data_IF_036467349128
#
_entry.id   IF_036467349128
#
_cell.length_a   1.000
_cell.length_b   1.000
_cell.length_c   1.000
_cell.angle_alpha   90.00
_cell.angle_beta   90.00
_cell.angle_gamma   90.00
#
_symmetry.space_group_name_H-M   'P 1'
#
loop_
_entity.id
_entity.type
_entity.pdbx_description
1 polymer ?
#
# COMPACT_ATOMS: atom_id res chain seq x y z
N UNK A 1 20.89 -32.67 -23.66
CA UNK A 1 19.50 -32.85 -23.44
C UNK A 1 18.81 -31.26 -23.24
N UNK A 2 17.74 -30.80 -24.10
CA UNK A 2 17.32 -29.84 -23.84
C UNK A 2 15.61 -30.24 -22.94
N UNK A 3 15.46 -29.48 -21.97
CA UNK A 3 14.71 -29.47 -20.89
C UNK A 3 12.59 -29.26 -21.93
N UNK A 4 11.72 -29.81 -21.61
CA UNK A 4 10.61 -30.03 -22.35
C UNK A 4 9.39 -29.25 -21.95
N UNK A 5 9.79 -28.19 -20.35
CA UNK A 5 8.86 -27.66 -19.86
C UNK A 5 9.34 -25.91 -19.66
N UNK A 6 8.70 -25.35 -20.81
CA UNK A 6 8.60 -23.80 -20.78
C UNK A 6 7.34 -23.26 -22.11
N UNK A 7 6.60 -23.89 -21.77
CA UNK A 7 5.38 -23.23 -22.30
C UNK A 7 4.31 -22.14 -21.35
N UNK A 8 4.96 -21.00 -21.15
CA UNK A 8 3.97 -20.22 -20.20
C UNK A 8 3.07 -19.12 -21.66
N UNK A 9 1.93 -19.35 -21.52
CA UNK A 9 1.42 -18.63 -22.39
C UNK A 9 0.76 -17.30 -21.68
N UNK A 10 1.44 -15.92 -22.08
CA UNK A 10 1.41 -15.02 -21.53
C UNK A 10 0.02 -14.64 -22.29
N UNK A 11 -1.39 -13.72 -21.64
CA UNK A 11 -2.17 -13.02 -21.88
C UNK A 11 -1.25 -12.06 -22.85
N UNK A 12 -1.76 -12.04 -23.85
CA UNK A 12 -1.39 -10.44 -24.66
C UNK A 12 -2.31 -9.48 -24.11
N UNK A 13 -2.34 -8.25 -23.85
CA UNK A 13 -2.80 -6.68 -23.70
C UNK A 13 -2.77 -6.64 -25.25
N UNK A 14 -4.10 -6.61 -25.71
CA UNK A 14 -4.64 -5.81 -27.53
C UNK A 14 -4.03 -4.24 -26.83
N UNK A 15 -3.02 -3.96 -26.81
CA UNK A 15 -3.10 -2.57 -27.30
C UNK A 15 -3.39 -2.28 -28.93
N UNK A 16 -4.60 -1.70 -29.29
CA UNK A 16 -4.85 -1.32 -30.18
C UNK A 16 -4.25 -0.11 -30.52
N UNK A 17 -3.11 -0.04 -31.45
CA UNK A 17 -2.89 1.65 -32.16
C UNK A 17 -3.55 1.41 -33.13
N UNK A 18 -4.81 2.79 -33.61
CA UNK A 18 -4.65 2.91 -34.80
C UNK A 18 -5.29 4.65 -34.89
N UNK A 19 -4.32 5.14 -35.77
CA UNK A 19 -4.11 6.66 -35.89
C UNK A 19 -5.36 6.80 -36.53
N UNK A 20 -6.20 8.02 -36.20
CA UNK A 20 -6.85 8.33 -37.09
C UNK A 20 -7.03 9.61 -36.79
N UNK A 21 -6.28 10.88 -37.46
CA UNK A 21 -6.67 12.31 -37.84
C UNK A 21 -7.91 12.58 -38.72
N UNK A 22 -9.38 12.65 -37.64
CA UNK A 22 -10.52 13.28 -38.00
C UNK A 22 -10.77 15.15 -36.92
N UNK A 23 -11.54 15.01 -38.31
CA UNK A 23 -11.62 16.73 -38.36
C UNK A 23 -13.13 17.38 -37.09
N UNK A 24 -12.51 18.23 -36.56
CA UNK A 24 -14.19 18.43 -35.83
C UNK A 24 -15.19 19.47 -36.43
N UNK A 25 -16.26 19.17 -36.67
CA UNK A 25 -17.46 20.38 -36.39
C UNK A 25 -17.96 20.54 -35.45
N UNK A 26 -18.28 21.95 -35.42
CA UNK A 26 -19.11 22.24 -34.57
C UNK A 26 -20.62 21.94 -34.13
N UNK A 27 -20.66 21.70 -32.73
CA UNK A 27 -22.29 21.21 -32.44
C UNK A 27 -22.69 22.24 -31.57
N UNK A 28 -23.89 23.15 -32.15
CA UNK A 28 -24.93 23.67 -31.10
C UNK A 28 -25.65 23.05 -30.32
N UNK A 29 -25.98 23.86 -29.36
CA UNK A 29 -27.00 23.31 -27.86
C UNK A 29 -28.40 22.26 -28.60
N UNK A 30 -28.76 21.49 -27.69
CA UNK A 30 -29.70 21.49 -27.24
C UNK A 30 -29.58 19.91 -26.28
N UNK A 31 -30.52 20.51 -25.12
CA UNK A 31 -31.55 20.30 -24.25
C UNK A 31 -32.23 19.53 -23.62
N UNK A 32 -32.55 19.90 -22.39
CA UNK A 32 -33.10 18.56 -21.47
C UNK A 32 -33.60 17.20 -21.72
N UNK A 33 -33.44 15.96 -20.81
CA UNK A 33 -34.05 15.62 -20.33
C UNK A 33 -33.78 15.26 -18.68
N UNK A 34 -35.11 15.32 -17.97
CA UNK A 34 -35.78 14.71 -17.00
C UNK A 34 -35.57 13.20 -16.23
N UNK A 35 -34.34 12.92 -15.74
CA UNK A 35 -34.96 11.41 -14.78
C UNK A 35 -35.41 11.58 -13.58
N UNK A 36 -35.94 11.08 -12.96
CA UNK A 36 -36.85 11.08 -11.87
C UNK A 36 -35.81 10.43 -10.73
N UNK A 37 -35.13 11.07 -9.67
CA UNK A 37 -34.85 10.11 -8.31
C UNK A 37 -35.51 9.64 -7.81
N UNK A 38 -35.39 8.42 -8.06
CA UNK A 38 -36.01 7.22 -6.21
C UNK A 38 -34.93 7.31 -5.67
N UNK A 39 -35.55 7.89 -4.08
CA UNK A 39 -34.46 7.81 -3.02
C UNK A 39 -34.76 6.21 -2.37
N UNK A 40 -33.09 5.94 -2.53
CA UNK A 40 -33.26 4.61 -1.36
C UNK A 40 -32.37 5.29 -0.02
N UNK A 41 -33.27 5.37 0.79
CA UNK A 41 -33.08 5.82 1.77
C UNK A 41 -32.44 4.43 2.64
N UNK A 42 -31.30 4.43 3.31
CA UNK A 42 -29.72 3.87 4.31
C UNK A 42 -30.54 4.61 5.61
N UNK A 43 -30.81 3.81 6.70
CA UNK A 43 -30.57 4.42 8.00
C UNK A 43 -29.80 4.62 8.26
N UNK A 44 -28.63 5.96 8.29
CA UNK A 44 -27.81 6.47 9.22
C UNK A 44 -28.37 6.27 10.59
N UNK A 45 -27.59 5.43 11.12
CA UNK A 45 -27.10 5.58 12.74
C UNK A 45 -26.42 6.80 13.14
N UNK A 46 -27.44 7.83 13.82
CA UNK A 46 -27.20 8.81 14.68
C UNK A 46 -26.30 8.64 15.56
N UNK A 47 -25.04 8.77 15.72
CA UNK A 47 -24.64 8.32 16.68
C UNK A 47 -24.39 10.16 17.29
N UNK A 48 -25.20 10.10 18.75
CA UNK A 48 -24.99 11.34 19.66
C UNK A 48 -24.20 11.81 19.92
N UNK A 49 -23.38 12.51 19.55
CA UNK A 49 -22.10 13.02 20.23
C UNK A 49 -22.40 14.37 20.83
N UNK A 50 -21.88 13.76 22.74
CA UNK A 50 -21.77 14.11 23.73
C UNK A 50 -20.49 14.99 23.67
N UNK A 51 -20.75 16.43 23.81
CA UNK A 51 -19.38 17.39 24.07
C UNK A 51 -18.60 17.12 25.04
N UNK A 52 -17.63 16.17 25.38
CA UNK A 52 -17.08 15.77 26.35
C UNK A 52 -15.74 16.18 26.53
N UNK A 53 -15.66 17.29 27.62
CA UNK A 53 -14.55 18.17 27.72
C UNK A 53 -13.25 17.56 27.28
N UNK A 54 -12.26 18.06 26.40
CA UNK A 54 -11.00 18.09 26.82
C UNK A 54 -9.69 17.60 27.70
N UNK A 55 -10.39 16.16 27.98
CA UNK A 55 -9.39 16.08 29.28
C UNK A 55 -7.84 15.87 28.46
N UNK A 56 -7.12 16.35 29.04
CA UNK A 56 -5.72 15.98 28.96
C UNK A 56 -5.41 14.90 29.79
N UNK A 57 -4.55 13.84 28.77
CA UNK A 57 -4.68 12.82 28.71
C UNK A 57 -2.90 12.73 29.60
N UNK A 58 -3.14 12.02 30.83
CA UNK A 58 -1.74 12.01 31.82
C UNK A 58 -0.80 11.33 30.73
N UNK A 59 0.33 12.03 30.35
CA UNK A 59 1.16 11.58 29.49
C UNK A 59 1.97 10.34 29.56
N UNK A 60 1.79 9.54 27.93
CA UNK A 60 2.14 8.84 28.29
C UNK A 60 3.34 8.56 28.02
N UNK A 61 4.31 8.43 29.19
CA UNK A 61 5.72 7.97 28.77
C UNK A 61 6.00 7.13 27.52
N UNK A 62 6.23 8.17 26.30
CA UNK A 62 7.33 7.36 25.69
C UNK A 62 8.44 6.56 26.38
N UNK A 63 8.42 5.12 25.35
CA UNK A 63 9.36 4.38 25.44
C UNK A 63 11.31 4.73 24.81
N UNK A 64 11.60 4.14 25.09
CA UNK A 64 13.13 3.95 24.23
C UNK A 64 13.21 2.96 23.83
N UNK A 65 14.37 2.52 22.33
CA UNK A 65 14.86 1.46 21.69
C UNK A 65 15.97 2.33 21.92
N UNK A 66 16.83 0.74 22.47
CA UNK A 66 18.28 0.18 22.43
C UNK A 66 18.75 -0.72 21.87
N UNK A 67 19.69 -0.22 20.95
CA UNK A 67 20.37 -1.36 20.07
C UNK A 67 21.93 -0.78 21.07
N UNK A 68 22.59 -2.32 21.19
CA UNK A 68 23.91 -2.31 21.91
C UNK A 68 25.13 -3.20 21.21
N UNK A 69 26.13 -2.67 20.83
CA UNK A 69 27.10 -3.28 20.37
C UNK A 69 28.23 -3.67 21.88
N UNK A 70 29.11 -4.36 21.55
CA UNK A 70 30.27 -4.32 22.10
C UNK A 70 31.11 -2.88 23.24
N UNK A 71 31.25 -2.14 22.02
CA UNK A 71 31.60 -0.82 22.09
C UNK A 71 31.00 0.40 22.29
N UNK A 72 29.19 0.65 21.75
CA UNK A 72 28.73 1.21 22.06
C UNK A 72 27.88 1.20 22.24
N UNK A 73 26.25 1.17 22.56
CA UNK A 73 25.18 1.51 22.53
C UNK A 73 24.94 3.03 22.28
N UNK A 74 23.21 2.43 21.48
CA UNK A 74 22.62 3.62 20.92
C UNK A 74 21.05 3.36 21.12
N UNK A 75 21.08 4.78 22.18
CA UNK A 75 18.97 4.84 23.02
C UNK A 75 18.62 6.19 21.68
N UNK A 76 17.21 5.79 21.79
CA UNK A 76 16.38 6.36 20.94
C UNK A 76 15.08 6.72 20.92
N UNK A 77 14.66 7.89 21.59
CA UNK A 77 13.49 8.36 22.59
C UNK A 77 12.10 8.15 20.80
N UNK A 78 11.00 8.42 21.59
CA UNK A 78 9.71 8.81 20.82
C UNK A 78 9.34 7.62 20.55
N UNK A 79 9.73 5.95 21.28
CA UNK A 79 8.66 5.01 20.33
C UNK A 79 8.10 4.55 21.70
N UNK A 80 7.13 3.78 20.36
CA UNK A 80 5.73 2.77 21.00
C UNK A 80 6.47 1.62 21.71
N UNK A 81 6.10 1.65 23.00
CA UNK A 81 6.19 0.56 23.52
C UNK A 81 6.40 -1.16 23.23
N UNK A 82 7.70 -1.28 22.96
CA UNK A 82 8.20 -2.90 22.87
C UNK A 82 8.05 -2.66 21.25
N UNK A 83 8.24 -1.70 20.75
CA UNK A 83 8.11 -1.76 19.15
C UNK A 83 9.77 -2.25 18.76
N UNK A 84 9.57 -3.40 17.37
CA UNK A 84 10.81 -4.26 17.34
C UNK A 84 11.89 -3.25 16.66
N UNK A 85 11.41 -2.11 16.06
CA UNK A 85 12.46 -0.94 15.46
C UNK A 85 11.65 -0.16 15.56
N UNK A 86 12.62 1.18 15.57
CA UNK A 86 12.08 2.45 15.77
C UNK A 86 11.12 2.86 14.64
N UNK A 87 10.59 3.28 14.85
CA UNK A 87 9.26 3.94 13.67
C UNK A 87 9.15 5.92 13.67
N UNK A 88 10.00 6.31 12.41
CA UNK A 88 9.49 7.77 12.54
C UNK A 88 8.74 8.64 11.16
N UNK A 89 8.69 9.34 11.21
CA UNK A 89 7.47 10.29 10.05
C UNK A 89 8.61 10.97 9.07
N UNK A 90 8.33 11.04 8.24
CA UNK A 90 9.15 12.43 7.04
C UNK A 90 9.17 13.69 7.70
N UNK A 91 10.37 14.67 7.99
CA UNK A 91 10.10 15.73 9.01
C UNK A 91 10.15 15.07 10.36
N UNK A 92 9.55 14.04 10.64
CA UNK A 92 10.48 13.77 12.38
C UNK A 92 11.62 13.90 12.88
N UNK A 93 11.75 14.07 13.99
CA UNK A 93 13.11 14.16 14.67
C UNK A 93 13.49 12.82 15.41
N UNK A 94 14.62 12.40 14.83
CA UNK A 94 15.16 11.69 15.98
C UNK A 94 15.91 12.02 17.31
N UNK A 95 15.72 12.39 18.43
CA UNK A 95 16.42 11.85 19.49
C UNK A 95 16.98 10.87 20.03
N UNK A 96 18.48 10.98 19.76
CA UNK A 96 19.19 9.70 19.94
C UNK A 96 20.28 10.24 21.40
N UNK A 97 20.78 9.11 22.20
CA UNK A 97 21.61 8.81 23.25
C UNK A 97 22.59 7.80 22.97
N UNK A 98 24.21 8.62 22.59
CA UNK A 98 25.26 7.51 22.11
C UNK A 98 25.77 7.03 23.60
N UNK A 99 26.00 6.35 23.83
CA UNK A 99 26.67 5.60 25.35
C UNK A 99 28.32 4.59 24.96
N UNK A 100 29.12 5.70 25.36
CA UNK A 100 30.50 4.60 25.05
C UNK A 100 31.08 4.52 25.94
N UNK A 101 31.21 2.74 25.80
CA UNK A 101 31.58 2.43 26.44
C UNK A 101 33.40 2.55 27.30
N UNK A 102 34.26 2.84 26.76
CA UNK A 102 35.58 2.83 26.87
C UNK A 102 36.19 4.29 25.99
N UNK A 103 35.83 5.22 26.21
CA UNK A 103 36.11 6.49 25.63
C UNK A 103 37.53 7.53 25.62
N UNK A 104 38.20 6.65 26.46
CA UNK A 104 39.76 7.04 26.12
C UNK A 104 40.42 6.63 24.93
N UNK A 105 40.01 5.32 24.22
CA UNK A 105 40.62 4.79 23.00
C UNK A 105 40.00 5.11 21.78
N UNK A 106 38.99 6.14 22.14
CA UNK A 106 37.71 6.76 21.08
C UNK A 106 38.98 7.84 20.45
N UNK A 107 39.12 7.83 18.60
CA UNK A 107 40.45 8.72 17.87
C UNK A 107 39.08 9.48 17.33
N UNK A 108 38.04 9.02 16.35
CA UNK A 108 37.04 9.48 16.06
C UNK A 108 35.35 8.85 16.21
N UNK A 109 34.69 9.77 16.30
CA UNK A 109 33.24 9.39 16.09
C UNK A 109 32.05 9.65 15.41
N UNK A 110 31.53 9.04 14.10
CA UNK A 110 30.92 9.78 13.22
C UNK A 110 29.05 8.82 13.59
N UNK A 111 28.34 9.82 13.40
CA UNK A 111 26.71 9.77 13.00
C UNK A 111 26.35 10.01 12.20
N UNK A 112 25.86 9.08 11.25
CA UNK A 112 25.42 9.29 9.83
C UNK A 112 24.05 8.85 9.68
N UNK A 113 22.92 9.29 9.12
CA UNK A 113 21.83 8.74 8.30
C UNK A 113 21.47 8.37 7.11
N UNK A 114 21.27 7.33 6.90
CA UNK A 114 21.01 6.78 5.40
C UNK A 114 20.09 5.69 5.27
N UNK A 115 19.75 6.36 4.17
CA UNK A 115 17.95 5.97 3.38
C UNK A 115 18.50 5.35 2.13
N UNK A 116 18.11 4.41 1.80
CA UNK A 116 18.43 3.76 0.47
C UNK A 116 17.22 2.66 -0.29
N UNK A 117 16.82 2.98 -1.54
CA UNK A 117 15.83 1.80 -2.21
C UNK A 117 17.53 0.77 -2.77
N UNK A 118 16.90 -0.43 -2.44
CA UNK A 118 18.01 -1.44 -3.34
C UNK A 118 17.22 -2.36 -4.17
N UNK A 119 17.73 -2.86 -5.25
CA UNK A 119 16.88 -3.44 -6.11
C UNK A 119 17.57 -4.95 -6.70
N UNK A 120 17.24 -5.82 -6.07
CA UNK A 120 18.24 -7.18 -6.20
C UNK A 120 17.46 -8.51 -7.12
N UNK A 121 18.36 -8.63 -8.15
CA UNK A 121 17.71 -9.58 -9.28
C UNK A 121 17.93 -10.98 -8.14
N UNK A 122 17.08 -12.12 -8.44
CA UNK A 122 16.82 -13.36 -7.47
C UNK A 122 18.01 -14.00 -8.44
N UNK A 123 17.59 -14.33 -9.68
CA UNK A 123 18.35 -14.98 -10.73
C UNK A 123 20.10 -14.60 -11.36
N UNK A 124 20.25 -13.00 -10.78
CA UNK A 124 21.52 -12.56 -11.15
C UNK A 124 22.28 -11.90 -10.22
N UNK A 125 23.68 -11.57 -10.31
CA UNK A 125 24.21 -10.65 -9.66
C UNK A 125 24.01 -9.29 -9.71
N UNK A 126 22.96 -8.91 -9.97
CA UNK A 126 22.85 -7.57 -10.44
C UNK A 126 21.88 -6.94 -9.05
N UNK A 127 22.93 -5.88 -8.46
CA UNK A 127 21.88 -5.17 -7.42
C UNK A 127 22.41 -3.36 -7.80
N UNK A 128 20.99 -2.96 -7.81
CA UNK A 128 20.88 -1.20 -7.64
C UNK A 128 20.97 -0.80 -6.13
N UNK A 129 21.29 0.20 -6.36
CA UNK A 129 21.44 1.12 -4.81
C UNK A 129 21.12 2.48 -5.31
N UNK A 130 20.07 2.72 -4.97
CA UNK A 130 19.37 4.15 -5.14
C UNK A 130 19.38 4.76 -3.69
N UNK A 131 20.45 6.29 -3.47
CA UNK A 131 20.66 6.34 -2.00
C UNK A 131 19.37 7.38 -1.81
N UNK A 132 19.04 7.22 -1.15
CA UNK A 132 17.21 8.48 -0.81
C UNK A 132 17.91 9.94 0.12
N UNK A 133 18.90 9.20 0.85
CA UNK A 133 19.55 9.94 2.43
C UNK A 133 20.50 9.57 2.64
N UNK A 134 21.84 10.65 3.08
CA UNK A 134 23.07 10.17 3.51
C UNK A 134 23.54 11.57 4.19
N UNK A 135 23.15 11.65 5.24
CA UNK A 135 23.09 12.91 5.99
C UNK A 135 24.16 12.51 7.50
N UNK A 136 25.00 13.70 7.62
CA UNK A 136 26.22 13.32 8.68
C UNK A 136 25.45 13.97 9.52
N UNK A 137 25.61 13.16 10.92
CA UNK A 137 24.51 14.17 12.37
C UNK A 137 25.46 14.54 13.06
N UNK A 138 26.55 14.08 13.66
CA UNK A 138 27.45 14.00 14.62
C UNK A 138 28.83 13.65 13.69
N UNK A 139 29.78 14.19 14.69
CA UNK A 139 31.03 14.07 14.04
C UNK A 139 32.11 14.45 15.12
N UNK A 140 33.00 13.55 16.26
CA UNK A 140 33.77 13.64 16.99
C UNK A 140 35.33 13.41 16.82
N UNK A 141 36.09 14.44 17.05
CA UNK A 141 37.26 13.63 16.34
C UNK A 141 38.30 14.07 17.16
N UNK A 142 39.53 13.11 18.04
CA UNK A 142 40.25 13.70 19.51
C UNK A 142 41.14 15.20 19.20
N UNK A 143 41.45 14.92 18.10
CA UNK A 143 42.24 16.64 17.56
C UNK A 143 42.03 17.53 17.59
N UNK A 144 40.87 17.56 17.51
CA UNK A 144 40.12 19.05 16.92
C UNK A 144 38.96 19.32 18.37
N UNK A 145 38.58 17.95 18.82
CA UNK A 145 37.19 18.39 19.86
C UNK A 145 37.90 17.76 21.09
N UNK A 146 36.87 18.67 22.26
CA UNK A 146 37.16 18.98 23.57
C UNK A 146 36.77 16.79 23.93
N UNK A 147 37.82 16.53 25.17
CA UNK A 147 37.87 14.69 25.28
C UNK A 147 36.20 14.61 25.36
N UNK A 148 35.95 13.13 24.32
CA UNK A 148 34.77 12.67 24.52
C UNK A 148 34.48 12.11 25.92
N UNK A 149 33.26 12.50 26.58
CA UNK A 149 32.33 11.64 26.94
C UNK A 149 31.97 10.20 26.99
N UNK A 150 31.65 9.88 28.36
CA UNK A 150 31.21 8.69 28.01
C UNK A 150 29.50 8.43 27.23
N UNK A 151 28.91 9.58 27.26
CA UNK A 151 27.66 9.87 26.58
C UNK A 151 27.66 10.88 25.79
N UNK A 152 26.91 11.35 24.31
CA UNK A 152 26.72 12.19 23.94
C UNK A 152 25.44 11.96 23.03
N UNK A 153 24.99 13.45 23.11
CA UNK A 153 23.19 13.46 22.26
C UNK A 153 23.30 13.42 21.01
N UNK A 154 22.63 13.19 20.52
CA UNK A 154 22.45 14.09 18.77
C UNK A 154 20.42 13.87 18.15
N UNK A 155 20.22 15.29 17.44
CA UNK A 155 19.34 15.52 17.37
C UNK A 155 19.15 15.77 16.18
N UNK A 156 18.45 14.65 14.93
CA UNK A 156 18.43 14.65 13.84
C UNK A 156 17.15 15.17 13.22
N UNK A 157 16.31 15.85 12.68
CA UNK A 157 15.31 15.99 12.08
C UNK A 157 15.35 15.77 10.59
N UNK A 158 14.59 14.53 10.39
CA UNK A 158 14.64 13.78 8.96
C UNK A 158 13.94 14.94 7.74
N UNK A 159 14.34 14.43 6.48
CA UNK A 159 13.77 16.00 5.60
C UNK A 159 12.71 15.54 5.17
N UNK A 160 11.71 16.20 4.66
CA UNK A 160 10.30 15.74 4.31
C UNK A 160 10.26 15.31 2.81
N UNK A 161 11.71 15.46 1.99
CA UNK A 161 11.69 15.02 0.52
C UNK A 161 13.51 15.34 0.33
N UNK A 162 13.36 13.88 -0.29
CA UNK A 162 14.87 14.14 -1.40
C UNK A 162 14.52 14.49 -2.32
N UNK A 163 15.95 14.81 -2.91
CA UNK A 163 16.07 15.10 -4.47
C UNK A 163 16.29 13.63 -5.67
N UNK A 164 15.10 13.32 -6.19
CA UNK A 164 14.90 12.41 -6.89
C UNK A 164 16.20 12.81 -8.29
N UNK A 165 17.51 11.52 -8.03
CA UNK A 165 18.45 11.58 -9.34
C UNK A 165 18.09 11.73 -10.57
N UNK A 166 16.60 11.13 -11.01
CA UNK A 166 16.68 11.41 -11.96
C UNK A 166 15.86 12.47 -12.63
N UNK A 167 14.85 12.99 -12.13
CA UNK A 167 13.90 13.61 -12.47
C UNK A 167 14.50 15.50 -11.92
N UNK A 168 15.44 15.19 -11.08
CA UNK A 168 15.63 16.55 -10.21
C UNK A 168 14.69 17.13 -9.43
N UNK A 169 13.27 16.30 -9.28
CA UNK A 169 11.96 17.15 -8.55
C UNK A 169 12.47 16.43 -6.93
N UNK A 170 11.75 17.65 -6.10
CA UNK A 170 11.75 17.03 -4.64
C UNK A 170 10.38 16.06 -4.96
N UNK A 171 10.77 15.04 -4.11
CA UNK A 171 9.64 14.22 -4.00
C UNK A 171 10.09 13.67 -2.07
N UNK A 172 8.89 13.35 -1.80
CA UNK A 172 8.76 12.73 -0.65
C UNK A 172 9.59 11.85 -0.11
N UNK A 173 9.78 11.46 1.12
CA UNK A 173 10.89 10.13 1.57
C UNK A 173 9.90 8.93 1.62
N UNK A 174 10.17 8.55 0.67
CA UNK A 174 9.21 6.60 0.23
C UNK A 174 9.34 6.16 2.08
N UNK A 175 8.17 5.35 2.43
CA UNK A 175 7.96 4.33 3.72
C UNK A 175 8.98 3.33 3.37
N UNK A 176 9.23 2.91 4.59
CA UNK A 176 10.10 1.48 4.83
C UNK A 176 9.16 0.16 4.23
N UNK A 177 9.72 -0.28 3.28
CA UNK A 177 8.77 -1.02 2.07
C UNK A 177 9.95 -1.88 1.62
N UNK A 178 9.02 -3.40 1.84
CA UNK A 178 9.77 -4.72 1.06
C UNK A 178 9.06 -5.53 0.19
N UNK A 179 9.17 -6.19 -1.06
CA UNK A 179 8.71 -6.78 -1.79
C UNK A 179 9.10 -7.73 -2.53
N UNK A 180 9.04 -9.21 -2.78
CA UNK A 180 9.79 -9.93 -3.85
C UNK A 180 8.74 -10.03 -5.21
N UNK A 181 9.15 -9.47 -6.26
CA UNK A 181 8.73 -9.70 -7.76
C UNK A 181 9.12 -11.12 -8.27
N UNK A 182 8.27 -11.63 -7.96
CA UNK A 182 8.26 -13.15 -9.26
C UNK A 182 8.00 -12.86 -10.40
N UNK A 183 8.95 -13.61 -11.38
CA UNK A 183 8.98 -13.41 -12.54
C UNK A 183 10.42 -14.12 -13.01
N UNK A 184 10.64 -14.20 -14.44
CA UNK A 184 12.00 -14.29 -14.61
C UNK A 184 12.43 -13.34 -15.77
N UNK A 185 13.21 -12.70 -15.71
CA UNK A 185 13.91 -12.22 -14.45
C UNK A 185 13.21 -11.95 -13.09
N UNK A 186 13.53 -12.66 -11.93
CA UNK A 186 12.58 -12.14 -10.35
C UNK A 186 13.32 -10.79 -9.72
N UNK A 187 12.92 -10.00 -8.73
CA UNK A 187 13.80 -9.39 -7.99
C UNK A 187 13.47 -9.69 -6.47
N UNK A 188 13.97 -8.27 -5.87
CA UNK A 188 13.24 -8.21 -4.45
C UNK A 188 14.13 -6.63 -4.15
N UNK A 189 12.82 -6.12 -3.39
CA UNK A 189 13.28 -4.33 -3.63
C UNK A 189 12.94 -4.08 -2.32
N UNK A 190 14.01 -3.38 -1.76
CA UNK A 190 14.08 -2.94 -0.38
C UNK A 190 14.30 -1.99 -0.20
N UNK A 191 13.02 -0.80 0.54
CA UNK A 191 13.29 0.61 0.96
C UNK A 191 13.57 0.97 2.53
N UNK A 192 15.11 1.29 2.80
CA UNK A 192 15.34 0.87 4.17
C UNK A 192 16.32 2.42 4.44
N UNK A 193 16.03 2.50 5.61
CA UNK A 193 16.63 3.26 6.76
C UNK A 193 17.49 2.93 7.59
N UNK A 194 18.44 3.76 8.18
CA UNK A 194 19.59 3.39 9.37
C UNK A 194 19.95 4.56 9.57
N UNK A 195 20.99 4.24 11.09
CA UNK A 195 21.67 5.13 11.58
C UNK A 195 22.92 4.59 11.47
N UNK A 196 23.92 5.06 11.56
CA UNK A 196 24.69 4.14 11.64
C UNK A 196 26.28 4.93 12.35
N UNK A 197 26.44 4.45 13.12
CA UNK A 197 27.79 4.63 14.22
C UNK A 197 29.16 4.34 14.31
N UNK A 198 29.92 4.70 13.35
CA UNK A 198 30.81 4.45 13.08
C UNK A 198 32.29 5.18 14.36
N UNK A 199 32.84 4.45 14.73
CA UNK A 199 33.83 4.37 16.11
C UNK A 199 35.34 4.13 15.48
N UNK A 200 36.38 4.84 15.65
CA UNK A 200 37.70 4.46 14.79
C UNK A 200 38.30 4.40 16.41
N UNK A 201 39.18 3.85 17.02
CA UNK A 201 40.48 3.37 18.29
C UNK A 201 40.90 3.49 17.79
N UNK A 202 42.10 3.74 18.88
CA UNK A 202 43.70 3.56 18.81
C UNK A 202 43.96 2.59 19.96
N UNK A 203 44.74 1.46 19.64
CA UNK A 203 45.76 0.80 20.81
C UNK A 203 46.55 1.72 21.49
N UNK A 204 46.39 1.98 22.96
CA UNK A 204 47.60 2.28 23.52
C UNK A 204 48.87 1.63 23.73
N UNK A 205 48.89 0.09 23.31
CA UNK A 205 50.35 -0.40 23.21
C UNK A 205 50.65 -0.26 21.54
N UNK A 206 50.15 -0.36 20.41
CA UNK A 206 50.13 0.07 19.38
C UNK A 206 49.80 0.87 18.38
N UNK A 207 50.03 2.10 18.20
CA UNK A 207 49.40 3.36 17.40
C UNK A 207 49.30 3.13 15.83
N UNK A 208 49.84 2.02 15.80
CA UNK A 208 49.86 2.01 13.80
C UNK A 208 48.41 0.90 13.51
N UNK A 209 48.02 0.65 15.00
CA UNK A 209 46.66 -0.68 14.62
C UNK A 209 45.48 0.32 14.52
N UNK A 210 44.88 0.74 13.86
CA UNK A 210 43.44 1.37 13.85
C UNK A 210 42.51 0.86 14.21
N UNK A 211 41.42 0.22 14.92
CA UNK A 211 40.62 -0.72 14.92
C UNK A 211 39.15 0.23 14.44
N UNK A 212 38.44 0.18 13.36
CA UNK A 212 36.98 0.32 13.31
C UNK A 212 36.00 -0.45 13.87
N UNK A 213 35.13 0.24 14.34
CA UNK A 213 33.74 -0.56 14.36
C UNK A 213 32.45 0.28 13.92
N UNK A 214 31.44 -0.51 13.56
CA UNK A 214 30.16 -0.09 13.08
C UNK A 214 28.81 -0.43 13.14
N UNK A 215 28.25 0.19 14.25
CA UNK A 215 27.07 -0.29 14.97
C UNK A 215 25.67 0.64 14.08
N UNK A 216 25.15 -0.40 13.30
CA UNK A 216 23.96 -0.21 12.49
C UNK A 216 22.81 -0.19 13.29
N UNK A 217 22.06 0.77 13.22
CA UNK A 217 20.31 1.33 13.85
C UNK A 217 19.36 1.05 13.36
N UNK A 218 18.87 -0.12 12.54
CA UNK A 218 17.83 0.75 11.28
C UNK A 218 16.35 0.77 11.98
N UNK A 219 15.71 1.63 11.49
CA UNK A 219 14.78 2.03 11.47
C UNK A 219 13.57 2.05 10.58
N UNK A 220 12.16 2.35 11.04
CA UNK A 220 11.14 2.40 9.58
C UNK A 220 10.79 3.64 9.80
N UNK A 221 10.68 4.34 8.22
CA UNK A 221 9.92 5.37 7.87
C UNK A 221 8.40 5.34 7.74
N UNK A 222 7.49 5.56 8.02
CA UNK A 222 6.03 5.41 7.91
C UNK A 222 5.35 7.39 8.04
N UNK A 223 4.63 6.85 6.39
CA UNK A 223 3.97 8.17 6.37
C UNK A 223 2.77 8.34 6.90
N UNK A 224 1.74 9.31 7.28
CA UNK A 224 1.20 9.99 8.32
C UNK A 224 0.02 10.68 7.31
N UNK A 225 -1.16 9.73 6.49
CA UNK A 225 -1.68 10.58 6.08
C UNK A 225 -3.13 10.21 6.01
N UNK A 226 -4.40 11.36 5.98
CA UNK A 226 -5.63 10.78 6.15
C UNK A 226 -6.51 11.21 4.46
N UNK A 227 -7.56 10.49 4.43
CA UNK A 227 -8.81 11.46 3.70
C UNK A 227 -8.45 12.43 3.61
N UNK A 228 -8.78 13.75 2.86
CA UNK A 228 -8.55 15.51 2.67
C UNK A 228 -10.65 15.07 3.34
N UNK A 229 -11.59 14.44 3.44
CA UNK A 229 -12.95 14.44 3.72
C UNK A 229 -13.01 12.71 4.32
N UNK A 230 -14.42 13.34 5.51
CA UNK A 230 -15.04 12.40 5.66
C UNK A 230 -16.09 11.71 4.38
N UNK A 231 -15.96 9.99 4.73
CA UNK A 231 -17.35 9.87 3.88
C UNK A 231 -18.67 9.73 4.92
N UNK A 232 -19.79 9.65 3.70
CA UNK A 232 -19.72 9.23 2.55
C UNK A 232 -19.52 10.44 1.42
N UNK A 233 -19.48 10.12 0.70
CA UNK A 233 -18.88 11.02 -0.89
C UNK A 233 -20.11 10.62 -1.60
N UNK A 234 -20.80 12.30 -1.94
CA UNK A 234 -22.12 12.23 -3.16
C UNK A 234 -21.75 11.14 -4.48
N UNK A 235 -22.95 11.00 -4.74
CA UNK A 235 -22.55 10.05 -6.21
C UNK A 235 -21.73 11.04 -7.15
N UNK A 236 -20.64 11.20 -7.22
CA UNK A 236 -20.44 11.42 -8.65
C UNK A 236 -19.81 10.93 -10.12
N UNK A 237 -20.42 10.66 -11.27
CA UNK A 237 -20.32 9.82 -12.45
C UNK A 237 -19.33 10.75 -13.01
N UNK A 238 -19.16 11.54 -12.92
CA UNK A 238 -17.38 12.55 -13.48
C UNK A 238 -16.67 12.48 -12.54
N UNK A 239 -15.30 12.19 -12.75
CA UNK A 239 -14.06 12.45 -11.97
C UNK A 239 -13.72 13.99 -11.85
N UNK A 240 -13.81 14.67 -11.17
CA UNK A 240 -14.01 16.30 -11.33
C UNK A 240 -12.31 16.36 -9.74
N UNK A 241 -11.67 16.96 -10.30
CA UNK A 241 -10.74 17.62 -8.72
C UNK A 241 -11.35 17.77 -7.73
N UNK A 242 -12.12 18.32 -7.50
CA UNK A 242 -13.23 18.42 -5.78
C UNK A 242 -14.25 17.22 -5.77
N UNK A 243 -14.68 16.22 -6.69
CA UNK A 243 -15.24 14.95 -6.69
C UNK A 243 -14.71 13.71 -7.18
N UNK A 244 -13.85 13.16 -6.51
CA UNK A 244 -13.63 11.84 -6.95
C UNK A 244 -14.76 11.20 -7.65
N UNK A 245 -14.06 10.22 -8.74
CA UNK A 245 -15.36 9.21 -9.14
C UNK A 245 -15.26 8.11 -8.06
N UNK A 246 -16.63 8.24 -7.62
CA UNK A 246 -17.33 7.42 -7.13
C UNK A 246 -18.35 5.98 -7.51
N UNK A 247 -18.60 6.38 -9.04
CA UNK A 247 -19.47 5.22 -10.24
C UNK A 247 -18.53 5.24 -11.37
N UNK A 248 -18.10 3.40 -11.40
CA UNK A 248 -17.86 3.49 -12.43
C UNK A 248 -18.52 2.21 -13.22
N UNK A 249 -18.82 2.83 -14.84
CA UNK A 249 -19.25 2.18 -15.57
C UNK A 249 -18.73 1.09 -16.61
N UNK A 250 -19.26 0.02 -16.57
CA UNK A 250 -18.33 -1.07 -17.33
C UNK A 250 -19.39 -2.21 -18.29
N UNK A 251 -19.29 -2.69 -19.13
CA UNK A 251 -20.12 -3.50 -20.06
C UNK A 251 -19.41 -5.30 -20.13
N UNK A 252 -20.44 -6.29 -19.96
CA UNK A 252 -20.28 -7.23 -19.91
C UNK A 252 -20.56 -7.68 -21.05
N UNK A 253 -19.55 -8.15 -22.26
CA UNK A 253 -20.20 -8.60 -23.19
C UNK A 253 -20.30 -10.19 -23.51
N UNK A 254 -21.25 -10.53 -24.48
CA UNK A 254 -21.84 -11.58 -24.55
C UNK A 254 -20.93 -12.44 -25.60
N UNK A 255 -20.85 -13.96 -25.00
CA UNK A 255 -19.91 -14.49 -25.85
C UNK A 255 -20.32 -15.18 -27.27
N UNK A 256 -22.05 -14.95 -27.81
CA UNK A 256 -22.45 -15.30 -28.43
C UNK A 256 -23.25 -14.13 -29.36
N UNK A 257 -23.60 -13.89 -30.40
CA UNK A 257 -24.43 -13.01 -31.18
C UNK A 257 -25.70 -13.55 -30.95
N UNK A 258 -26.48 -12.43 -30.40
CA UNK A 258 -28.04 -12.31 -30.27
C UNK A 258 -28.61 -12.05 -28.40
N UNK A 259 -27.39 -12.10 -27.83
CA UNK A 259 -27.75 -11.71 -26.05
C UNK A 259 -27.49 -10.24 -25.97
N UNK A 260 -28.31 -9.51 -25.66
CA UNK A 260 -28.38 -8.12 -24.76
C UNK A 260 -26.97 -7.83 -23.81
N UNK A 261 -25.89 -7.14 -24.05
CA UNK A 261 -24.76 -7.43 -22.74
C UNK A 261 -25.42 -6.63 -21.62
N UNK A 262 -24.64 -7.32 -20.27
CA UNK A 262 -25.02 -6.67 -19.01
C UNK A 262 -24.10 -5.28 -19.05
N UNK A 263 -25.13 -4.44 -18.46
CA UNK A 263 -24.31 -2.97 -18.12
C UNK A 263 -23.72 -3.42 -16.65
N UNK A 264 -22.68 -3.12 -15.75
CA UNK A 264 -21.89 -3.02 -14.93
C UNK A 264 -21.72 -2.32 -14.00
N UNK A 265 -22.67 -1.70 -13.01
CA UNK A 265 -22.06 -0.33 -12.09
C UNK A 265 -21.30 -0.55 -10.45
N UNK A 266 -19.92 -0.30 -10.81
CA UNK A 266 -19.34 -0.26 -9.12
C UNK A 266 -18.97 0.62 -8.91
N UNK A 267 -20.05 0.79 -7.44
CA UNK A 267 -19.89 2.52 -6.96
C UNK A 267 -19.00 2.50 -5.55
N UNK A 268 -17.84 2.65 -5.16
CA UNK A 268 -17.09 2.91 -4.28
C UNK A 268 -17.51 4.33 -3.37
N UNK A 269 -18.43 4.24 -2.30
CA UNK A 269 -18.91 5.14 -1.05
C UNK A 269 -17.83 6.35 -0.86
N UNK A 270 -16.06 5.32 -0.13
CA UNK A 270 -15.70 6.59 -0.20
C UNK A 270 -14.70 6.94 -1.37
N UNK A 271 -14.26 7.96 -1.17
CA UNK A 271 -13.20 8.61 -2.45
C UNK A 271 -12.64 7.65 -2.94
N UNK A 272 -11.57 8.10 -3.89
CA UNK A 272 -10.68 6.96 -4.11
C UNK A 272 -9.60 6.79 -3.48
N UNK A 273 -9.70 7.57 -2.38
CA UNK A 273 -9.15 7.69 -1.11
C UNK A 273 -9.38 6.77 0.08
N UNK A 274 -8.89 6.17 0.10
CA UNK A 274 -9.28 5.26 1.51
C UNK A 274 -8.59 5.30 2.46
N UNK A 275 -8.88 4.54 3.79
CA UNK A 275 -8.19 4.45 5.11
C UNK A 275 -7.57 3.07 5.46
N UNK A 276 -6.37 2.79 5.64
CA UNK A 276 -6.14 1.41 6.31
C UNK A 276 -6.71 0.92 7.31
N UNK A 277 -7.31 1.79 8.44
CA UNK A 277 -7.46 1.48 9.74
C UNK A 277 -9.25 1.30 9.33
N UNK A 278 -9.88 1.56 8.35
CA UNK A 278 -11.42 1.18 8.01
C UNK A 278 -11.88 0.46 6.40
N UNK A 279 -13.24 -0.28 6.98
CA UNK A 279 -13.43 -1.11 5.83
C UNK A 279 -13.43 -0.05 4.94
N UNK A 280 -13.37 -0.40 3.85
CA UNK A 280 -13.29 0.37 2.29
C UNK A 280 -14.94 -0.24 1.87
N UNK A 281 -16.26 0.22 1.67
CA UNK A 281 -17.22 -0.20 1.21
C UNK A 281 -17.50 -0.44 -0.32
N UNK A 282 -18.27 -1.33 -0.92
CA UNK A 282 -18.56 -0.92 -2.37
C UNK A 282 -19.91 -1.64 -2.84
N UNK A 283 -20.55 -1.41 -3.54
CA UNK A 283 -21.47 -1.90 -4.24
C UNK A 283 -21.25 -1.88 -5.81
N UNK A 284 -21.42 -3.33 -6.17
CA UNK A 284 -21.59 -4.38 -7.39
C UNK A 284 -22.74 -4.08 -8.17
N UNK A 285 -23.40 -3.74 -9.04
CA UNK A 285 -24.91 -3.83 -9.64
C UNK A 285 -24.54 -4.08 -11.18
N UNK A 286 -25.32 -5.05 -11.14
CA UNK A 286 -25.57 -5.77 -12.80
C UNK A 286 -27.25 -5.13 -13.52
N UNK A 287 -27.06 -4.92 -14.31
CA UNK A 287 -28.46 -4.65 -15.13
C UNK A 287 -28.75 -5.09 -16.43
N UNK A 288 -29.53 -5.58 -16.44
CA UNK A 288 -29.62 -6.44 -17.94
C UNK A 288 -31.21 -7.10 -17.60
N UNK A 289 -32.09 -7.73 -18.74
CA UNK A 289 -33.07 -8.63 -18.34
C UNK A 289 -32.80 -9.82 -17.69
N UNK A 290 -34.55 -10.15 -16.55
CA UNK A 290 -34.32 -11.21 -15.69
C UNK A 290 -33.72 -12.41 -16.35
N UNK A 291 -33.81 -12.69 -17.58
CA UNK A 291 -33.39 -14.07 -18.18
C UNK A 291 -32.19 -14.28 -17.97
N UNK A 292 -31.16 -13.01 -18.42
CA UNK A 292 -30.02 -12.75 -18.58
C UNK A 292 -29.06 -12.94 -17.02
N UNK A 293 -29.69 -12.28 -16.19
CA UNK A 293 -29.53 -11.96 -14.86
C UNK A 293 -29.55 -12.96 -14.15
N UNK A 294 -30.53 -14.35 -14.32
CA UNK A 294 -30.97 -15.33 -13.56
C UNK A 294 -29.80 -16.50 -13.16
N UNK A 295 -28.96 -16.34 -13.67
CA UNK A 295 -27.55 -16.66 -13.23
C UNK A 295 -26.85 -16.34 -12.50
N UNK A 296 -26.85 -15.18 -12.53
CA UNK A 296 -26.10 -14.58 -11.19
C UNK A 296 -26.70 -14.51 -9.95
N UNK A 297 -28.10 -15.16 -9.88
CA UNK A 297 -28.90 -14.95 -8.79
C UNK A 297 -29.00 -16.19 -7.78
N UNK A 298 -28.26 -17.63 -8.24
CA UNK A 298 -27.99 -18.26 -7.63
C UNK A 298 -27.04 -18.52 -6.68
N UNK A 299 -26.65 -17.07 -6.27
CA UNK A 299 -25.55 -16.80 -4.82
C UNK A 299 -26.31 -16.43 -4.29
N UNK A 300 -26.38 -17.35 -2.84
CA UNK A 300 -27.16 -17.23 -1.35
C UNK A 300 -25.57 -16.63 -1.08
N UNK A 301 -25.34 -15.74 -0.19
CA UNK A 301 -23.81 -15.41 0.71
C UNK A 301 -24.17 -16.56 1.78
N UNK A 302 -23.57 -17.52 2.31
CA UNK A 302 -23.37 -17.78 3.08
C UNK A 302 -23.83 -17.39 4.61
N UNK A 303 -25.25 -17.48 4.86
CA UNK A 303 -25.48 -17.35 6.37
C UNK A 303 -24.41 -16.95 7.40
N UNK A 304 -24.14 -15.69 7.65
CA UNK A 304 -23.44 -15.62 8.38
C UNK A 304 -23.33 -15.59 9.75
N UNK A 305 -22.43 -16.94 10.20
CA UNK A 305 -23.07 -17.10 11.74
C UNK A 305 -22.69 -16.30 12.02
N UNK A 306 -23.94 -15.91 13.18
CA UNK A 306 -24.03 -14.55 14.07
C UNK A 306 -23.72 -15.73 15.50
N UNK A 307 -23.33 -16.88 15.43
CA UNK A 307 -22.62 -17.24 16.90
C UNK A 307 -21.73 -16.12 17.44
N UNK A 308 -21.89 -15.60 18.54
CA UNK A 308 -21.06 -15.10 19.32
C UNK A 308 -19.57 -15.68 19.10
N UNK A 309 -18.51 -15.58 18.57
CA UNK A 309 -17.25 -16.06 18.70
C UNK A 309 -17.22 -15.76 20.45
N UNK A 310 -17.24 -17.34 20.97
CA UNK A 310 -17.32 -17.25 22.40
C UNK A 310 -15.77 -16.55 22.78
N UNK A 311 -15.67 -15.89 23.80
CA UNK A 311 -14.46 -15.13 23.90
C UNK A 311 -13.18 -15.75 23.61
N UNK A 312 -12.16 -14.92 23.09
CA UNK A 312 -11.15 -15.31 22.62
C UNK A 312 -9.71 -15.97 23.77
N UNK A 313 -10.32 -17.80 24.06
CA UNK A 313 -9.20 -18.18 24.59
C UNK A 313 -7.79 -17.71 23.62
N UNK A 314 -6.80 -18.39 24.36
CA UNK A 314 -5.27 -18.04 23.37
C UNK A 314 -5.14 -18.88 22.14
N UNK A 315 -6.07 -19.81 21.80
CA UNK A 315 -5.61 -20.59 20.88
C UNK A 315 -5.80 -19.71 19.37
N UNK A 316 -4.60 -19.82 18.90
CA UNK A 316 -4.74 -19.34 17.62
C UNK A 316 -5.31 -19.08 16.67
N UNK A 317 -5.04 -17.38 15.93
CA UNK A 317 -5.71 -16.79 14.86
C UNK A 317 -5.48 -17.33 13.64
N UNK A 318 -4.40 -18.77 13.64
CA UNK A 318 -4.03 -19.13 12.47
C UNK A 318 -5.07 -19.97 11.94
N UNK A 319 -5.71 -20.51 13.16
CA UNK A 319 -6.85 -21.56 12.78
C UNK A 319 -8.07 -21.21 12.29
N UNK A 320 -8.32 -20.08 12.61
CA UNK A 320 -10.27 -19.48 12.17
C UNK A 320 -9.48 -18.99 10.69
N UNK A 321 -8.02 -18.49 10.37
CA UNK A 321 -8.02 -18.53 8.93
C UNK A 321 -7.97 -19.59 7.81
N UNK A 322 -7.45 -20.48 8.41
CA UNK A 322 -7.64 -21.66 7.98
C UNK A 322 -8.60 -22.60 7.78
N UNK A 323 -9.51 -22.19 8.50
CA UNK A 323 -10.87 -22.92 8.75
C UNK A 323 -11.70 -22.24 7.24
N UNK A 324 -11.45 -20.85 6.74
CA UNK A 324 -11.80 -19.99 5.89
C UNK A 324 -11.38 -20.45 4.65
N UNK A 325 -9.97 -21.15 4.39
CA UNK A 325 -8.85 -21.30 3.14
C UNK A 325 -9.21 -22.65 2.59
N UNK A 326 -9.49 -23.64 3.90
CA UNK A 326 -9.50 -25.43 3.51
C UNK A 326 -10.88 -25.85 2.97
N UNK A 327 -11.84 -25.05 2.60
CA UNK A 327 -12.89 -25.49 1.97
C UNK A 327 -13.41 -25.48 0.08
N UNK A 328 -12.13 -25.54 -0.06
CA UNK A 328 -11.69 -25.31 -1.11
C UNK A 328 -11.54 -26.73 -2.42
N UNK A 329 -11.95 -27.95 -1.58
CA UNK A 329 -12.01 -29.35 -2.23
C UNK A 329 -13.36 -29.29 -2.00
N UNK A 330 -13.74 -29.68 -3.47
CA UNK A 330 -14.70 -30.48 -3.83
C UNK A 330 -16.18 -29.78 -3.93
N UNK A 331 -16.63 -29.03 -5.29
CA UNK A 331 -17.91 -28.46 -5.36
C UNK A 331 -17.86 -26.83 -5.47
N UNK A 332 -16.57 -26.22 -6.36
CA UNK A 332 -16.68 -24.61 -6.09
C UNK A 332 -17.86 -24.26 -7.13
N UNK A 333 -19.13 -24.01 -6.58
CA UNK A 333 -19.68 -23.02 -7.18
C UNK A 333 -18.97 -21.57 -6.37
N UNK A 334 -18.20 -21.05 -7.12
CA UNK A 334 -17.35 -19.88 -7.11
C UNK A 334 -18.55 -19.09 -6.82
N UNK A 335 -18.09 -18.05 -6.10
CA UNK A 335 -18.72 -16.52 -5.68
C UNK A 335 -19.36 -16.21 -7.04
N UNK A 336 -19.83 -15.80 -7.85
CA UNK A 336 -20.02 -14.73 -9.29
C UNK A 336 -18.98 -13.54 -9.15
N UNK A 337 -19.18 -13.17 -7.89
CA UNK A 337 -18.63 -11.50 -7.72
C UNK A 337 -17.18 -11.78 -6.97
N UNK A 338 -16.06 -11.60 -6.99
CA UNK A 338 -15.10 -11.25 -5.98
C UNK A 338 -14.36 -10.11 -6.10
N UNK A 339 -14.12 -9.00 -5.19
CA UNK A 339 -13.69 -8.00 -4.79
C UNK A 339 -12.71 -8.68 -3.74
N UNK A 340 -11.20 -7.85 -4.33
CA UNK A 340 -10.05 -7.49 -2.96
C UNK A 340 -9.08 -6.51 -3.78
N UNK A 341 -8.53 -6.32 -2.85
CA UNK A 341 -7.70 -5.44 -3.01
C UNK A 341 -6.18 -5.56 -3.21
N UNK A 342 -5.63 -5.42 -4.80
CA UNK A 342 -4.46 -5.68 -5.20
C UNK A 342 -3.28 -4.23 -5.08
N UNK A 343 -2.17 -4.73 -4.27
CA UNK A 343 -1.03 -3.63 -4.62
C UNK A 343 0.11 -3.99 -5.88
N UNK A 344 -0.14 -3.30 -6.70
CA UNK A 344 1.14 -3.06 -7.97
C UNK A 344 2.38 -2.51 -7.72
N UNK A 345 3.46 -3.27 -7.63
CA UNK A 345 4.94 -2.74 -7.71
C UNK A 345 5.25 -2.52 -9.16
N UNK A 346 5.55 -1.52 -9.53
CA UNK A 346 6.51 -1.04 -10.79
C UNK A 346 7.65 -0.60 -10.68
N UNK A 347 8.87 -1.27 -11.29
CA UNK A 347 9.99 -0.82 -11.14
C UNK A 347 10.46 -0.65 -12.39
N UNK A 348 11.53 0.51 -12.95
CA UNK A 348 12.17 1.18 -14.18
C UNK A 348 13.09 0.54 -14.31
N UNK A 349 13.49 -0.69 -14.98
CA UNK A 349 14.90 -1.48 -15.11
C UNK A 349 15.93 -0.61 -15.69
N UNK A 350 15.37 0.94 -16.50
CA UNK A 350 16.45 2.15 -17.15
C UNK A 350 17.21 2.47 -15.75
N UNK A 351 16.31 2.73 -14.97
CA UNK A 351 16.62 3.02 -13.58
C UNK A 351 17.55 2.29 -12.66
N UNK A 352 17.41 0.96 -12.88
CA UNK A 352 18.55 -0.07 -12.53
C UNK A 352 19.62 -0.17 -13.36
N UNK A 353 20.40 0.76 -14.35
CA UNK A 353 21.83 0.69 -14.95
C UNK A 353 21.62 -1.21 -15.14
N UNK A 354 20.85 -2.03 -14.89
CA UNK A 354 21.09 -3.13 -15.90
C UNK A 354 20.62 -3.31 -17.41
N UNK A 355 22.03 -3.65 -17.90
CA UNK A 355 21.91 -3.44 -19.73
C UNK A 355 20.65 -4.16 -20.24
N UNK A 356 19.58 -3.75 -21.00
CA UNK A 356 18.45 -3.92 -21.42
C UNK A 356 18.25 -5.25 -22.19
N UNK A 357 18.03 -6.40 -21.75
CA UNK A 357 17.94 -7.74 -22.66
C UNK A 357 16.34 -7.69 -23.31
N UNK A 358 15.33 -6.91 -22.60
CA UNK A 358 14.30 -7.01 -22.96
C UNK A 358 13.40 -5.42 -23.54
N UNK A 359 12.35 -5.40 -24.64
CA UNK A 359 11.70 -4.20 -24.85
C UNK A 359 10.72 -3.73 -24.01
N UNK A 360 10.59 -4.39 -22.62
CA UNK A 360 9.84 -3.69 -21.54
C UNK A 360 10.98 -2.56 -20.51
N UNK A 361 10.59 -1.61 -20.82
CA UNK A 361 11.50 -0.74 -19.66
C UNK A 361 10.57 -0.97 -18.12
N UNK A 362 9.80 -1.80 -17.74
CA UNK A 362 9.00 -2.11 -16.38
C UNK A 362 9.02 -3.47 -16.19
N UNK A 363 9.01 -3.84 -14.73
CA UNK A 363 9.08 -5.04 -14.07
C UNK A 363 7.84 -4.43 -13.25
N UNK A 364 6.42 -5.51 -13.26
CA UNK A 364 5.28 -5.50 -12.43
C UNK A 364 5.37 -6.19 -11.82
N UNK A 365 5.04 -6.35 -10.40
CA UNK A 365 4.59 -7.74 -9.05
C UNK A 365 3.09 -7.53 -8.36
N UNK A 366 2.38 -8.28 -8.23
CA UNK A 366 0.67 -7.80 -7.76
C UNK A 366 0.83 -8.39 -6.74
N UNK A 367 0.20 -7.78 -5.52
CA UNK A 367 0.20 -8.98 -4.29
C UNK A 367 -1.54 -8.65 -3.99
N UNK A 368 -2.29 -9.33 -3.53
CA UNK A 368 -3.17 -9.32 -3.13
C UNK A 368 -3.37 -8.96 -1.48
N UNK A 369 -3.40 -7.80 -0.99
CA UNK A 369 -3.11 -7.22 0.27
C UNK A 369 -4.90 -7.09 0.88
N UNK A 370 -5.60 -7.18 0.35
CA UNK A 370 -7.42 -7.40 1.63
C UNK A 370 -7.84 -7.80 0.56
N UNK A 371 -9.61 -8.71 1.04
CA UNK A 371 -10.11 -8.73 0.84
C UNK A 371 -11.15 -8.17 0.62
N UNK A 372 -12.08 -8.67 -0.08
CA UNK A 372 -14.06 -8.00 0.05
C UNK A 372 -14.43 -9.32 0.22
N UNK A 373 -15.59 -8.81 1.32
CA UNK A 373 -16.89 -9.66 1.68
C UNK A 373 -18.21 -8.79 0.98
N UNK A 374 -19.01 -9.92 0.28
CA UNK A 374 -20.40 -9.21 0.30
C UNK A 374 -21.23 -9.55 1.55
N UNK A 375 -22.08 -8.64 1.84
CA UNK A 375 -22.53 -8.75 3.45
C UNK A 375 -23.99 -8.72 2.92
N UNK A 376 -24.66 -8.21 1.50
CA UNK A 376 -25.84 -8.03 1.26
C UNK A 376 -26.01 -8.37 0.01
N UNK A 377 -27.35 -9.06 -1.03
CA UNK A 377 -27.50 -9.12 -1.70
C UNK A 377 -28.97 -8.82 -2.20
N UNK A 378 -29.52 -8.02 -3.01
CA UNK A 378 -30.77 -7.23 -3.41
C UNK A 378 -31.24 -7.85 -5.01
N UNK A 379 -31.60 -7.84 -5.34
CA UNK A 379 -32.75 -8.73 -6.73
C UNK A 379 -33.83 -7.16 -6.53
N UNK A 380 -34.16 -6.96 -7.90
CA UNK A 380 -34.65 -6.08 -8.61
C UNK A 380 -34.95 -6.89 -10.22
N UNK A 381 -36.52 -6.27 -10.27
CA UNK A 381 -36.27 -7.15 -12.15
C UNK A 381 -35.33 -7.43 -13.39
N UNK A 382 -34.70 -6.08 -13.13
CA UNK A 382 -33.54 -5.58 -14.14
C UNK A 382 -32.40 -5.63 -13.75
N UNK A 383 -31.98 -5.46 -11.77
CA UNK A 383 -30.55 -5.31 -11.71
C UNK A 383 -30.91 -6.49 -10.61
N UNK A 384 -28.92 -6.81 -10.03
CA UNK A 384 -28.79 -7.76 -8.93
C UNK A 384 -27.31 -6.29 -8.77
N UNK A 385 -27.90 -6.42 -7.03
CA UNK A 385 -26.78 -5.71 -6.48
C UNK A 385 -25.87 -6.29 -5.64
N UNK A 386 -24.95 -6.59 -5.33
CA UNK A 386 -24.06 -6.61 -3.91
C UNK A 386 -23.37 -5.74 -3.65
N UNK A 387 -23.90 -5.79 -2.12
CA UNK A 387 -22.87 -4.43 -1.38
C UNK A 387 -22.25 -5.40 -0.23
N UNK A 388 -21.02 -4.72 0.49
CA UNK A 388 -20.13 -5.20 0.49
C UNK A 388 -18.85 -4.09 1.06
N UNK A 389 -17.91 -4.93 2.16
CA UNK A 389 -16.66 -3.91 2.04
C UNK A 389 -15.35 -4.87 1.89
N UNK A 390 -14.53 -4.66 1.50
CA UNK A 390 -12.83 -4.63 1.55
C UNK A 390 -12.30 -4.14 3.11
N UNK A 391 -11.66 -5.72 3.34
CA UNK A 391 -10.45 -5.34 4.54
C UNK A 391 -9.52 -5.10 4.01
N UNK A 392 -8.35 -4.93 4.71
CA UNK A 392 -7.38 -4.79 4.36
C UNK A 392 -6.26 -6.09 5.78
N UNK A 393 -5.38 -6.47 5.22
CA UNK A 393 -4.50 -7.43 6.10
C UNK A 393 -3.97 -6.28 6.74
N UNK A 394 -3.59 -6.78 8.54
CA UNK A 394 -3.01 -6.13 9.20
C UNK A 394 -1.67 -6.07 9.04
N UNK A 395 -0.93 -6.64 8.07
CA UNK A 395 0.56 -6.33 7.80
C UNK A 395 0.92 -5.11 6.53
N UNK A 396 -0.05 -4.52 5.78
CA UNK A 396 -0.06 -3.31 5.61
C UNK A 396 -0.07 -1.83 6.44
N UNK A 397 1.06 -1.50 5.99
CA UNK A 397 1.57 -0.10 7.30
C UNK A 397 1.20 1.05 6.88
N UNK A 398 1.25 1.02 4.95
CA UNK A 398 1.39 2.37 4.03
C UNK A 398 0.78 2.29 2.66
N UNK A 399 0.72 2.93 2.49
CA UNK A 399 -0.01 2.91 0.79
C UNK A 399 0.52 2.99 -0.13
N UNK A 400 0.56 3.39 -1.30
CA UNK A 400 1.07 3.45 -2.66
C UNK A 400 1.94 4.79 -2.46
N UNK A 401 3.44 4.77 -2.84
CA UNK A 401 4.13 5.70 -3.22
C UNK A 401 4.86 5.80 -4.64
N UNK A 402 6.01 6.56 -4.81
CA UNK A 402 6.55 6.94 -6.07
C UNK A 402 7.75 7.15 -5.45
N UNK A 403 8.87 6.54 -6.01
CA UNK A 403 10.58 7.11 -5.86
C UNK A 403 11.05 7.11 -7.02
N UNK A 404 12.05 7.45 -7.26
CA UNK A 404 13.54 7.08 -8.07
C UNK A 404 13.49 5.85 -8.54
N UNK A 405 12.73 4.91 -9.66
CA UNK A 405 12.59 4.02 -10.56
C UNK A 405 11.70 3.00 -10.41
N UNK A 406 10.76 3.84 -8.98
CA UNK A 406 9.87 2.63 -8.34
C UNK A 406 8.75 3.21 -8.15
N UNK A 407 7.45 2.57 -8.16
CA UNK A 407 6.14 2.62 -8.26
C UNK A 407 5.24 1.86 -7.63
N UNK A 408 4.68 2.09 -6.16
CA UNK A 408 3.97 1.28 -5.87
C UNK A 408 2.22 1.79 -5.76
N UNK A 409 1.48 1.17 -6.51
CA UNK A 409 0.39 1.64 -6.34
C UNK A 409 -0.68 0.60 -5.81
N UNK A 410 -1.93 0.98 -5.10
CA UNK A 410 -3.20 0.40 -4.95
C UNK A 410 -4.61 0.41 -5.73
N UNK A 411 -5.02 -0.85 -5.68
CA UNK A 411 -6.46 -0.88 -6.63
C UNK A 411 -7.39 -1.72 -6.48
N UNK A 412 -8.42 -1.84 -6.43
CA UNK A 412 -9.48 -2.27 -5.78
C UNK A 412 -9.73 -3.32 -7.35
N UNK A 413 -9.61 -4.66 -7.08
CA UNK A 413 -9.82 -5.90 -8.34
C UNK A 413 -11.49 -6.06 -8.02
N UNK A 414 -12.25 -6.10 -9.73
CA UNK A 414 -13.43 -6.39 -9.04
C UNK A 414 -13.72 -7.53 -10.49
N UNK A 415 -13.68 -8.56 -9.86
CA UNK A 415 -13.77 -10.05 -11.15
C UNK A 415 -15.17 -10.50 -10.86
N UNK A 416 -15.90 -10.44 -12.21
CA UNK A 416 -17.39 -11.26 -12.47
C UNK A 416 -16.48 -12.57 -13.02
N UNK A 417 -17.23 -13.73 -12.79
CA UNK A 417 -17.67 -14.65 -12.96
C UNK A 417 -18.81 -15.42 -13.40
N UNK A 418 -19.19 -15.48 -14.46
CA UNK A 418 -20.41 -16.07 -14.59
C UNK A 418 -20.40 -17.62 -13.73
N UNK A 419 -21.17 -18.62 -13.69
CA UNK A 419 -21.74 -19.35 -12.98
C UNK A 419 -21.03 -20.70 -13.80
N UNK A 420 -20.64 -21.75 -13.89
CA UNK A 420 -19.34 -22.39 -13.80
C UNK A 420 -20.77 -23.40 -14.77
N UNK A 421 -21.31 -23.38 -15.84
CA UNK A 421 -21.61 -24.34 -16.81
C UNK A 421 -21.04 -24.15 -18.13
N UNK A 422 -21.15 -25.34 -18.95
CA UNK A 422 -20.29 -25.61 -20.22
C UNK A 422 -20.75 -24.28 -21.02
N UNK A 423 -21.79 -23.80 -20.86
CA UNK A 423 -22.81 -22.69 -21.78
C UNK A 423 -22.71 -21.29 -21.32
N UNK A 424 -21.84 -20.90 -20.57
CA UNK A 424 -22.31 -19.38 -20.16
C UNK A 424 -21.94 -18.07 -21.13
N UNK A 425 -23.62 -17.10 -21.09
CA UNK A 425 -23.70 -16.67 -22.46
C UNK A 425 -22.39 -15.57 -22.57
N UNK A 426 -21.50 -15.36 -21.53
CA UNK A 426 -20.86 -13.99 -20.93
C UNK A 426 -19.65 -14.17 -20.89
N UNK A 427 -18.54 -13.66 -21.12
CA UNK A 427 -17.29 -13.67 -20.89
C UNK A 427 -17.00 -13.13 -19.57
N UNK A 428 -15.90 -13.38 -18.48
CA UNK A 428 -15.67 -13.10 -17.35
C UNK A 428 -15.29 -12.22 -17.57
N UNK A 429 -15.81 -11.14 -16.47
CA UNK A 429 -14.87 -9.78 -16.68
C UNK A 429 -13.96 -9.48 -15.32
N UNK A 430 -13.41 -8.56 -15.34
CA UNK A 430 -11.92 -8.31 -14.34
C UNK A 430 -11.41 -6.89 -14.55
N UNK A 431 -11.45 -6.01 -13.80
CA UNK A 431 -11.32 -4.62 -13.87
C UNK A 431 -10.86 -4.29 -12.44
N UNK A 432 -9.31 -3.20 -12.96
CA UNK A 432 -8.84 -2.51 -11.59
C UNK A 432 -9.32 -0.95 -11.56
N UNK A 433 -10.02 -0.82 -10.56
CA UNK A 433 -10.17 0.71 -9.80
C UNK A 433 -9.05 1.40 -9.28
N UNK A 434 -8.43 2.07 -9.53
CA UNK A 434 -7.34 3.00 -8.79
C UNK A 434 -7.75 3.38 -7.24
N UNK A 435 -6.96 3.31 -6.59
CA UNK A 435 -7.69 4.05 -4.94
C UNK A 435 -6.17 4.27 -4.43
N UNK A 436 -5.92 4.79 -3.59
CA UNK A 436 -4.97 5.84 -2.81
C UNK A 436 -5.21 5.11 -1.46
N UNK A 437 -4.13 4.32 -0.77
CA UNK A 437 -4.39 4.57 0.95
C UNK A 437 -3.85 5.27 1.87
N UNK A 438 -4.29 5.97 2.47
CA UNK A 438 -4.18 6.47 3.72
C UNK A 438 -3.98 5.88 4.97
N UNK A 439 -3.15 6.50 5.99
CA UNK A 439 -2.23 5.33 7.10
C UNK A 439 -3.69 5.58 8.51
N UNK A 440 -4.06 7.07 8.42
CA UNK A 440 -5.39 7.38 9.09
C UNK A 440 -5.96 7.54 8.89
N UNK A 441 -7.48 7.60 10.12
CA UNK A 441 -8.86 7.93 9.63
C UNK A 441 -8.93 9.31 9.13
N UNK A 442 -9.99 9.82 8.21
CA UNK A 442 -10.15 11.01 8.11
C UNK A 442 -10.03 12.12 9.88
N UNK A 443 -10.54 11.43 11.03
CA UNK A 443 -10.54 12.56 11.74
C UNK A 443 -9.37 12.76 12.42
N UNK A 444 -8.18 11.81 12.31
CA UNK A 444 -6.81 12.24 12.76
C UNK A 444 -6.38 13.02 12.07
N UNK A 445 -6.50 14.73 13.32
CA UNK A 445 -5.79 15.82 12.87
C UNK A 445 -4.69 15.83 12.73
N UNK A 446 -3.88 14.94 13.29
CA UNK A 446 -2.23 14.74 13.25
C UNK A 446 -1.45 14.48 12.03
N UNK A 447 -2.58 14.11 11.42
CA UNK A 447 -2.07 13.35 9.93
C UNK A 447 -2.14 14.15 8.42
N UNK A 448 -1.09 14.59 7.62
CA UNK A 448 -1.48 15.52 6.47
C UNK A 448 -2.45 14.96 5.56
N UNK A 449 -3.23 15.95 5.42
CA UNK A 449 -4.32 15.61 4.20
C UNK A 449 -3.95 15.14 3.02
N UNK A 450 -4.35 14.03 2.62
CA UNK A 450 -3.80 13.65 0.93
C UNK A 450 -4.64 14.56 0.34
N UNK A 451 -4.09 15.37 -0.73
CA UNK A 451 -4.27 15.84 -1.39
C UNK A 451 -4.75 15.04 -2.55
N UNK A 452 -6.47 15.80 -3.30
CA UNK A 452 -6.93 15.08 -3.76
C UNK A 452 -6.14 15.23 -5.09
N UNK A 453 -5.95 14.29 -5.96
CA UNK A 453 -4.74 14.27 -7.35
C UNK A 453 -5.67 14.22 -8.21
#
# INVERSE_FOLDING_TARGET
MRHPFASVQYYASSLSSDEDEEQWPDRKSNEALLISEQRLALPLAQARHDPRGIATQPGTSLAYFVQRSREVAVQLGGQEPGAPIPVYRSGGTIDGVITIFQPDEVLSLDVQVHGQIRIREVAGSGTVLVQLLHDLVYSWNCQRDAPLGTRCSFQYTLPSAHLDATSGERRPLPPTYQTHLAGIPGFTMHVSYQITVDIVRGERKAPLWRKRSCLRVPFAIQQYSRPPRAGPFRLSPAASREYPRTLFTYTLGPRRLGHSAIELHVFLPMSQICSLKEPIPFFVTLFADEDVLSPFTCYRPAPSSFHPLSSPSHTSLHSVSQQLISRTGIGKSGLPLQVHMKRTTAVDVLCTGVPQMSQSSHIFSSQVIGQGVVHKTSRNARSITWAGAVTLSANVRNGGFEATGVRVSDGIVVCIKPPDGSRTPFKAFCETIPVRLTTESHACSSAASAAEA
#
